data_IF_329709550285
#
_entry.id   IF_329709550285
#
_cell.length_a   1.000
_cell.length_b   1.000
_cell.length_c   1.000
_cell.angle_alpha   90.00
_cell.angle_beta   90.00
_cell.angle_gamma   90.00
#
_symmetry.space_group_name_H-M   'P 1'
#
loop_
_entity.id
_entity.type
_entity.pdbx_description
1 polymer ?
#
# COMPACT_ATOMS: atom_id res chain seq x y z
N UNK A 1 57.51 59.52 -25.05
CA UNK A 1 57.06 58.71 -25.29
C UNK A 1 56.47 58.02 -24.07
N UNK A 2 55.45 58.10 -24.25
CA UNK A 2 54.17 57.69 -22.86
C UNK A 2 54.02 56.07 -23.00
N UNK A 3 53.89 54.74 -22.03
CA UNK A 3 53.89 54.01 -22.12
C UNK A 3 52.70 54.10 -21.38
N UNK A 4 51.00 53.35 -21.82
CA UNK A 4 50.02 52.97 -21.40
C UNK A 4 50.10 51.89 -20.99
N UNK A 5 49.95 51.76 -19.45
CA UNK A 5 49.04 50.10 -18.76
C UNK A 5 47.78 49.92 -18.57
N UNK A 6 47.42 48.84 -19.43
CA UNK A 6 45.87 48.72 -19.29
C UNK A 6 45.68 48.03 -18.12
N UNK A 7 45.19 47.95 -17.40
CA UNK A 7 44.87 47.16 -16.43
C UNK A 7 43.51 46.23 -16.34
N UNK A 8 43.07 45.41 -16.12
CA UNK A 8 42.32 44.27 -16.95
C UNK A 8 42.14 43.66 -15.25
N UNK A 9 40.52 44.48 -15.07
CA UNK A 9 39.82 43.91 -14.06
C UNK A 9 39.26 42.60 -13.88
N UNK A 10 38.93 41.93 -13.64
CA UNK A 10 38.93 40.22 -13.32
C UNK A 10 37.72 40.70 -12.54
N UNK A 11 36.57 40.78 -12.83
CA UNK A 11 35.10 40.24 -12.50
C UNK A 11 34.98 38.58 -12.18
N UNK A 12 35.24 37.72 -11.22
CA UNK A 12 34.96 36.64 -10.44
C UNK A 12 33.60 36.85 -9.90
N UNK A 13 33.02 36.45 -10.88
CA UNK A 13 31.32 36.03 -10.58
C UNK A 13 30.98 34.77 -9.59
N UNK A 14 30.76 34.78 -8.04
CA UNK A 14 30.54 34.12 -7.37
C UNK A 14 28.91 33.74 -7.29
N UNK A 15 28.27 32.28 -8.47
CA UNK A 15 27.45 31.48 -8.41
C UNK A 15 27.23 31.31 -7.20
N UNK A 16 26.32 31.52 -6.35
CA UNK A 16 25.83 31.53 -5.09
C UNK A 16 24.89 30.26 -5.46
N UNK A 17 24.68 29.08 -5.49
CA UNK A 17 23.73 28.29 -5.67
C UNK A 17 23.33 28.31 -4.00
N UNK A 18 21.83 28.60 -3.90
CA UNK A 18 21.03 28.56 -3.16
C UNK A 18 20.44 27.13 -3.00
N UNK A 19 20.89 26.42 -2.65
CA UNK A 19 19.95 25.05 -2.21
C UNK A 19 18.92 25.67 -1.19
N UNK A 20 18.09 25.01 -1.98
CA UNK A 20 16.26 25.43 -1.38
C UNK A 20 16.40 24.31 -0.31
N UNK A 21 16.64 23.94 1.15
CA UNK A 21 16.80 23.09 1.68
C UNK A 21 14.77 22.88 1.78
N UNK A 22 14.02 22.24 1.06
CA UNK A 22 12.57 21.93 1.46
C UNK A 22 12.53 21.50 2.84
N UNK A 23 12.26 22.50 3.81
CA UNK A 23 11.69 22.20 5.25
C UNK A 23 10.70 21.20 5.15
N UNK A 24 11.42 19.97 5.76
CA UNK A 24 10.39 18.66 5.79
C UNK A 24 9.22 19.59 7.03
N UNK A 25 8.38 19.63 6.69
CA UNK A 25 6.76 20.00 7.17
C UNK A 25 7.37 18.88 8.57
N UNK A 26 7.77 19.96 10.00
CA UNK A 26 7.94 19.06 11.27
C UNK A 26 6.89 18.98 11.73
N UNK A 27 6.18 18.04 12.09
CA UNK A 27 5.12 18.35 13.23
C UNK A 27 4.96 18.96 14.36
N UNK A 28 3.63 19.98 14.41
CA UNK A 28 3.68 21.45 15.35
C UNK A 28 3.86 20.01 16.76
N UNK A 29 3.98 20.40 17.68
CA UNK A 29 4.25 19.82 18.90
C UNK A 29 2.87 20.22 19.47
N UNK A 30 2.07 21.05 19.12
CA UNK A 30 0.92 21.85 19.16
C UNK A 30 -0.34 21.07 19.32
N UNK A 31 -0.16 19.96 18.52
CA UNK A 31 -0.95 19.02 17.33
C UNK A 31 -1.00 17.55 17.92
N UNK A 32 0.32 17.25 18.40
CA UNK A 32 0.35 15.93 19.17
C UNK A 32 -0.33 15.70 20.24
N UNK A 33 -1.39 14.35 20.06
CA UNK A 33 -1.94 14.05 21.32
C UNK A 33 -2.93 13.13 20.96
N UNK A 34 -3.79 12.48 22.09
CA UNK A 34 -4.84 11.24 21.78
C UNK A 34 -6.28 12.31 21.18
N UNK A 35 -6.82 11.66 20.45
CA UNK A 35 -7.96 12.16 19.82
C UNK A 35 -9.24 11.12 19.66
N UNK A 36 -10.35 11.31 20.19
CA UNK A 36 -11.50 10.32 20.11
C UNK A 36 -12.74 11.01 18.79
N UNK A 37 -13.30 10.26 17.59
CA UNK A 37 -14.08 10.83 16.83
C UNK A 37 -15.18 10.73 17.66
N UNK A 38 -15.85 12.09 17.40
CA UNK A 38 -17.20 12.46 18.17
C UNK A 38 -18.45 12.90 16.75
N UNK A 39 -19.64 12.77 17.12
CA UNK A 39 -20.41 13.46 16.04
C UNK A 39 -20.72 12.39 15.18
N UNK A 40 -20.59 11.19 14.94
CA UNK A 40 -20.80 10.01 14.38
C UNK A 40 -21.31 8.70 15.11
N UNK A 41 -22.83 8.75 15.06
CA UNK A 41 -23.57 7.68 15.68
C UNK A 41 -22.71 5.98 14.82
N UNK A 42 -22.56 5.16 16.32
CA UNK A 42 -22.08 3.51 16.17
C UNK A 42 -20.56 3.69 15.53
N UNK A 43 -20.03 4.18 15.44
CA UNK A 43 -18.75 4.50 15.06
C UNK A 43 -17.63 5.02 15.74
N UNK A 44 -16.87 4.22 16.93
CA UNK A 44 -15.47 4.07 17.39
C UNK A 44 -14.80 4.58 16.57
N UNK A 45 -13.98 5.54 16.74
CA UNK A 45 -12.62 5.79 15.88
C UNK A 45 -11.15 6.84 16.82
N UNK A 46 -10.08 6.30 16.97
CA UNK A 46 -8.98 6.53 17.83
C UNK A 46 -8.08 7.55 16.55
N UNK A 47 -7.64 8.51 17.12
CA UNK A 47 -6.03 8.67 16.18
C UNK A 47 -5.19 9.33 17.40
N UNK A 48 -4.20 9.24 17.61
CA UNK A 48 -3.07 9.00 18.20
C UNK A 48 -1.85 9.65 17.54
N UNK A 49 -1.73 10.79 17.69
CA UNK A 49 -0.51 11.99 16.57
C UNK A 49 0.49 11.91 18.04
N UNK A 50 1.97 11.37 17.56
CA UNK A 50 2.89 11.02 18.55
C UNK A 50 3.79 12.35 18.35
N UNK A 51 4.70 12.80 19.01
CA UNK A 51 5.56 14.11 18.67
C UNK A 51 7.19 13.48 17.89
N UNK A 52 7.05 12.32 17.86
CA UNK A 52 8.17 11.84 16.66
C UNK A 52 7.57 11.68 14.95
N UNK A 53 6.32 12.69 15.22
CA UNK A 53 5.82 12.05 13.81
C UNK A 53 5.05 11.29 12.88
N UNK A 54 4.91 10.04 14.27
CA UNK A 54 4.45 9.02 13.85
C UNK A 54 2.57 9.09 14.12
N UNK A 55 1.47 8.02 13.75
CA UNK A 55 0.52 8.09 13.76
C UNK A 55 0.10 6.55 14.14
N UNK A 56 -1.16 6.61 14.92
CA UNK A 56 -1.92 5.48 15.31
C UNK A 56 -3.25 5.58 14.94
N UNK A 57 -4.09 4.93 14.13
CA UNK A 57 -5.30 5.27 13.66
C UNK A 57 -6.35 4.43 14.03
N UNK A 58 -7.41 3.75 14.55
CA UNK A 58 -8.40 2.76 14.64
C UNK A 58 -9.52 3.34 14.49
N UNK A 59 -10.34 2.37 13.71
CA UNK A 59 -11.88 2.41 13.43
C UNK A 59 -12.46 1.18 13.52
N UNK A 60 -13.91 1.22 14.28
CA UNK A 60 -14.16 -0.01 14.85
C UNK A 60 -16.09 0.34 14.57
N UNK A 61 -16.59 -0.42 13.50
CA UNK A 61 -17.93 -0.40 13.07
C UNK A 61 -18.79 -1.36 12.99
N UNK A 62 -19.55 -1.87 13.89
CA UNK A 62 -20.24 -3.09 13.98
C UNK A 62 -19.33 -4.78 13.83
N UNK A 63 -19.14 -4.85 12.85
CA UNK A 63 -18.29 -6.22 13.24
C UNK A 63 -16.54 -5.55 12.43
N UNK A 64 -16.55 -4.51 11.42
CA UNK A 64 -15.41 -4.43 10.96
C UNK A 64 -14.74 -3.38 11.88
N UNK A 65 -13.41 -3.72 11.88
CA UNK A 65 -12.30 -3.52 12.51
C UNK A 65 -11.12 -3.00 12.07
N UNK A 66 -10.79 -1.88 11.47
CA UNK A 66 -9.61 -1.38 10.77
C UNK A 66 -8.44 -0.38 11.65
N UNK A 67 -7.15 -0.29 11.28
CA UNK A 67 -6.15 0.25 11.32
C UNK A 67 -5.46 0.29 10.45
N UNK A 68 -4.56 1.46 10.88
CA UNK A 68 -3.68 2.68 9.92
C UNK A 68 -2.07 2.79 10.88
N UNK A 69 -1.11 3.12 10.39
CA UNK A 69 -0.20 3.52 11.37
C UNK A 69 0.95 4.56 10.52
N UNK A 70 1.59 5.19 10.37
CA UNK A 70 2.22 5.49 9.56
C UNK A 70 3.04 7.21 10.24
N UNK A 71 3.42 8.54 9.14
CA UNK A 71 3.93 9.18 9.21
C UNK A 71 2.65 10.27 8.89
N UNK A 72 2.26 11.32 10.36
CA UNK A 72 1.67 12.73 10.34
C UNK A 72 2.77 14.01 10.12
N UNK A 73 1.98 14.48 9.23
CA UNK A 73 2.59 16.02 9.10
C UNK A 73 1.40 17.16 9.03
N UNK A 74 2.43 18.26 9.37
CA UNK A 74 0.96 19.71 9.37
C UNK A 74 1.47 20.81 8.76
N UNK A 75 0.32 21.66 7.88
CA UNK A 75 1.09 22.79 6.66
C UNK A 75 -0.49 23.79 7.08
N UNK A 76 0.39 24.55 7.75
CA UNK A 76 -1.31 26.04 8.12
C UNK A 76 -2.29 24.73 9.25
N UNK A 77 -3.42 24.85 8.50
CA UNK A 77 -4.68 24.17 9.02
C UNK A 77 -4.89 22.98 8.40
N UNK A 78 -3.65 22.31 7.82
CA UNK A 78 -3.65 20.57 7.37
C UNK A 78 -3.08 20.07 8.22
N UNK A 79 -3.53 18.68 8.41
CA UNK A 79 -2.82 17.24 8.68
C UNK A 79 -2.82 16.45 8.09
N UNK A 80 -1.49 16.09 7.38
CA UNK A 80 -1.79 14.50 6.36
C UNK A 80 -1.36 13.53 7.59
N UNK A 81 -1.65 12.46 7.28
CA UNK A 81 -1.35 11.09 7.61
C UNK A 81 -1.01 10.50 6.21
N UNK A 82 -0.17 10.00 6.30
CA UNK A 82 0.30 8.92 5.37
C UNK A 82 0.54 7.71 5.54
N UNK A 83 -0.57 7.08 5.99
CA UNK A 83 -0.22 5.31 6.00
C UNK A 83 1.14 4.85 5.45
N UNK A 84 1.64 4.19 6.33
CA UNK A 84 3.07 3.40 6.08
C UNK A 84 2.41 2.66 5.15
N UNK A 85 3.38 2.45 4.07
CA UNK A 85 3.51 1.14 3.15
C UNK A 85 4.47 0.08 3.70
N UNK A 86 4.25 -1.05 3.16
CA UNK A 86 5.05 -2.37 4.07
C UNK A 86 5.95 -2.02 2.66
N UNK A 87 7.17 -1.97 3.29
CA UNK A 87 8.11 -1.45 2.72
C UNK A 87 9.24 -2.07 1.87
N UNK A 88 8.21 -3.42 1.31
CA UNK A 88 8.88 -4.40 0.91
C UNK A 88 7.94 -5.25 -0.09
N UNK A 89 8.13 -5.45 -1.17
CA UNK A 89 6.82 -6.00 -1.79
C UNK A 89 7.01 -7.41 -1.33
N UNK A 90 5.00 -7.56 -1.24
CA UNK A 90 4.83 -9.28 -0.86
C UNK A 90 6.05 -10.52 -1.57
N UNK A 91 6.78 -11.34 -0.50
CA UNK A 91 6.78 -12.42 -1.01
C UNK A 91 5.89 -13.21 -0.78
N UNK A 92 6.13 -14.47 -2.09
CA UNK A 92 5.04 -15.51 -2.66
C UNK A 92 6.23 -16.70 -2.57
N UNK A 93 5.24 -18.14 -2.48
CA UNK A 93 5.51 -19.03 -2.28
C UNK A 93 3.70 -20.03 -3.12
N UNK A 94 4.62 -21.30 -3.24
CA UNK A 94 3.41 -22.22 -3.38
C UNK A 94 2.81 -22.46 -2.12
N UNK A 95 1.29 -22.88 -2.42
CA UNK A 95 0.92 -23.64 -0.98
C UNK A 95 1.15 -24.67 -1.30
N UNK A 96 1.26 -25.37 0.29
CA UNK A 96 1.16 -26.88 0.58
C UNK A 96 -0.09 -27.30 0.49
N UNK A 97 -0.32 -28.47 -0.12
CA UNK A 97 -1.47 -29.20 -0.20
C UNK A 97 -2.47 -29.67 1.00
N UNK A 98 -1.26 -29.43 2.23
CA UNK A 98 -2.12 -29.54 3.70
C UNK A 98 -2.01 -28.05 4.23
N UNK A 99 -1.69 -26.79 3.26
CA UNK A 99 -2.63 -25.84 3.77
C UNK A 99 -3.54 -25.46 3.23
N UNK A 100 -3.68 -25.78 1.60
CA UNK A 100 -4.88 -25.91 0.90
C UNK A 100 -5.19 -26.66 0.12
N UNK A 101 -6.23 -27.26 0.07
CA UNK A 101 -6.79 -28.42 -0.97
C UNK A 101 -7.81 -28.19 -1.74
N UNK A 102 -7.09 -28.15 -3.29
CA UNK A 102 -7.44 -27.59 -4.26
C UNK A 102 -8.59 -29.40 -4.90
N UNK A 103 -10.08 -29.11 -4.73
CA UNK A 103 -11.09 -30.41 -4.77
C UNK A 103 -11.50 -30.31 -6.34
N UNK A 104 -11.28 -29.56 -6.99
CA UNK A 104 -11.04 -30.03 -8.85
C UNK A 104 -10.04 -29.03 -9.22
N UNK A 105 -10.30 -29.50 -11.07
CA UNK A 105 -9.43 -28.84 -11.57
C UNK A 105 -10.38 -27.95 -12.26
N UNK A 106 -9.56 -27.22 -12.71
CA UNK A 106 -10.14 -25.83 -13.19
C UNK A 106 -10.76 -25.85 -14.73
N UNK A 107 -11.86 -25.40 -14.98
CA UNK A 107 -12.30 -25.57 -16.27
C UNK A 107 -11.68 -25.36 -17.70
N UNK A 108 -12.19 -26.23 -18.58
CA UNK A 108 -11.46 -26.42 -19.70
C UNK A 108 -11.29 -25.01 -20.23
N UNK A 109 -10.10 -24.84 -21.08
CA UNK A 109 -9.27 -23.75 -21.75
C UNK A 109 -9.01 -22.65 -20.79
N UNK A 110 -9.40 -22.71 -19.01
CA UNK A 110 -8.95 -21.90 -18.28
C UNK A 110 -7.63 -22.41 -17.52
N UNK A 111 -6.89 -21.29 -16.87
CA UNK A 111 -6.16 -21.50 -15.71
C UNK A 111 -6.14 -20.43 -14.97
N UNK A 112 -5.90 -20.91 -13.50
CA UNK A 112 -6.83 -20.08 -12.70
C UNK A 112 -5.51 -20.27 -11.25
N UNK A 113 -4.99 -19.04 -10.89
CA UNK A 113 -3.77 -19.18 -9.88
C UNK A 113 -4.93 -18.04 -8.24
N UNK A 114 -4.92 -18.94 -7.71
CA UNK A 114 -5.34 -19.05 -5.85
C UNK A 114 -4.27 -17.98 -5.44
N UNK A 115 -4.56 -16.67 -4.83
CA UNK A 115 -3.48 -16.19 -4.32
C UNK A 115 -4.42 -15.75 -3.08
N UNK A 116 -3.21 -15.78 -1.70
CA UNK A 116 -4.12 -15.86 -0.28
C UNK A 116 -2.94 -15.99 0.59
N UNK A 117 -3.13 -16.09 1.74
CA UNK A 117 -2.84 -16.27 3.43
C UNK A 117 -3.09 -17.51 3.83
N UNK A 118 -1.86 -18.53 4.02
CA UNK A 118 -2.40 -19.10 4.61
C UNK A 118 -3.21 -19.63 5.79
N UNK A 119 -4.74 -19.88 6.00
CA UNK A 119 -5.71 -20.13 6.99
C UNK A 119 -5.89 -18.67 7.52
N UNK A 120 -6.01 -17.67 6.66
CA UNK A 120 -6.57 -16.19 6.64
C UNK A 120 -7.31 -15.69 5.62
N UNK A 121 -7.28 -16.30 4.67
CA UNK A 121 -8.14 -15.38 3.78
C UNK A 121 -7.19 -14.95 2.40
N UNK A 122 -8.10 -14.82 1.21
CA UNK A 122 -7.90 -14.34 0.10
C UNK A 122 -6.98 -12.89 -0.07
N UNK A 123 -6.15 -12.69 -0.96
CA UNK A 123 -5.35 -11.68 -1.50
C UNK A 123 -6.13 -10.91 -3.08
N UNK A 124 -6.23 -9.97 -2.46
CA UNK A 124 -6.48 -8.68 -4.08
C UNK A 124 -5.90 -8.31 -4.76
N UNK A 125 -5.77 -8.20 -6.09
CA UNK A 125 -4.66 -7.04 -6.59
C UNK A 125 -3.41 -7.34 -6.79
N UNK A 126 -3.17 -8.88 -6.48
CA UNK A 126 -2.12 -9.63 -7.04
C UNK A 126 -2.01 -9.55 -8.90
N UNK A 127 -0.95 -9.09 -9.41
CA UNK A 127 -1.16 -9.12 -10.68
C UNK A 127 -0.56 -10.75 -11.20
N UNK A 128 -0.44 -12.15 -11.71
CA UNK A 128 -0.54 -12.86 -12.16
C UNK A 128 -0.08 -13.17 -13.53
N UNK A 129 1.46 -13.55 -13.77
CA UNK A 129 1.51 -13.71 -15.39
C UNK A 129 1.88 -14.89 -15.11
N UNK A 130 0.88 -15.39 -16.25
CA UNK A 130 1.10 -17.46 -16.02
C UNK A 130 2.37 -17.52 -17.54
N UNK A 131 3.11 -18.31 -17.82
CA UNK A 131 3.69 -18.90 -18.71
C UNK A 131 3.69 -20.11 -18.90
N UNK A 132 3.52 -20.54 -20.04
CA UNK A 132 3.83 -22.05 -20.65
C UNK A 132 4.96 -22.58 -21.26
N UNK A 133 4.62 -23.62 -21.19
CA UNK A 133 6.37 -23.65 -21.62
C UNK A 133 6.23 -23.72 -22.77
N UNK A 134 5.43 -23.62 -23.70
CA UNK A 134 5.80 -22.57 -25.28
C UNK A 134 6.45 -21.38 -25.38
N UNK A 135 6.47 -20.87 -23.94
CA UNK A 135 6.90 -18.97 -23.95
C UNK A 135 5.90 -18.25 -23.92
N UNK A 136 4.21 -19.06 -24.57
CA UNK A 136 2.77 -18.56 -23.99
C UNK A 136 2.57 -17.73 -23.15
N UNK A 137 1.93 -16.32 -22.87
CA UNK A 137 2.08 -15.73 -21.82
C UNK A 137 0.13 -15.30 -21.60
N UNK A 138 -0.01 -15.06 -20.76
CA UNK A 138 -1.18 -14.53 -20.02
C UNK A 138 -0.99 -13.76 -19.32
N UNK A 139 -2.00 -12.83 -18.54
CA UNK A 139 -1.98 -11.84 -17.33
C UNK A 139 -3.17 -11.49 -16.92
N UNK A 140 -3.74 -11.89 -15.17
CA UNK A 140 -4.72 -11.50 -15.04
C UNK A 140 -4.45 -11.03 -13.43
N UNK A 141 -5.44 -10.26 -12.61
CA UNK A 141 -5.21 -9.73 -11.45
C UNK A 141 -6.25 -10.78 -10.45
N UNK A 142 -5.87 -11.01 -9.02
CA UNK A 142 -6.64 -11.45 -8.38
C UNK A 142 -7.83 -10.74 -7.66
N UNK A 143 -8.74 -11.35 -7.55
CA UNK A 143 -10.19 -10.83 -7.81
C UNK A 143 -10.29 -11.11 -6.08
N UNK A 144 -11.92 -10.76 -5.60
CA UNK A 144 -12.04 -10.75 -4.12
C UNK A 144 -11.92 -12.11 -3.47
N UNK A 145 -11.99 -13.17 -3.90
CA UNK A 145 -11.77 -14.66 -4.17
C UNK A 145 -10.58 -14.98 -4.02
N UNK A 146 -9.97 -14.51 -4.71
CA UNK A 146 -8.29 -14.55 -4.45
C UNK A 146 -7.69 -15.37 -5.98
N UNK A 147 -8.66 -15.03 -6.63
CA UNK A 147 -8.60 -16.02 -8.38
C UNK A 147 -8.41 -14.87 -9.12
N UNK A 148 -6.93 -15.44 -9.68
CA UNK A 148 -6.29 -14.68 -10.91
C UNK A 148 -6.96 -15.76 -12.25
N UNK A 149 -7.46 -15.17 -13.15
CA UNK A 149 -8.46 -15.98 -14.00
C UNK A 149 -7.86 -15.55 -15.71
N UNK A 150 -7.58 -16.59 -16.55
CA UNK A 150 -6.80 -16.23 -17.78
C UNK A 150 -7.59 -17.46 -18.38
N UNK A 151 -7.34 -16.95 -20.11
CA UNK A 151 -8.17 -17.97 -21.04
C UNK A 151 -6.77 -18.90 -21.46
N UNK A 152 -6.99 -20.09 -21.65
CA UNK A 152 -5.45 -20.43 -22.06
C UNK A 152 -5.50 -21.88 -22.95
N UNK A 153 -5.16 -21.86 -24.30
CA UNK A 153 -5.76 -23.03 -24.87
C UNK A 153 -5.49 -24.62 -24.35
N UNK A 154 -6.04 -25.30 -24.42
CA UNK A 154 -5.66 -26.85 -24.14
C UNK A 154 -4.45 -27.39 -23.95
N UNK A 155 -4.20 -27.05 -25.12
CA UNK A 155 -2.37 -27.83 -25.43
C UNK A 155 -1.75 -27.10 -24.94
N UNK A 156 -1.53 -26.26 -24.46
CA UNK A 156 -0.31 -25.08 -23.38
C UNK A 156 -0.49 -26.40 -22.27
N UNK A 157 1.22 -26.28 -21.85
CA UNK A 157 1.26 -26.23 -20.22
C UNK A 157 1.56 -25.66 -19.81
N UNK A 158 1.12 -25.49 -18.26
CA UNK A 158 1.51 -24.26 -17.70
C UNK A 158 2.63 -24.92 -16.65
N UNK A 159 4.04 -23.62 -17.40
CA UNK A 159 5.30 -24.24 -16.36
C UNK A 159 5.11 -23.32 -15.15
N UNK A 160 4.72 -21.86 -15.29
CA UNK A 160 5.40 -21.27 -14.15
C UNK A 160 4.57 -19.79 -13.73
N UNK A 161 4.27 -19.29 -12.73
CA UNK A 161 3.56 -18.31 -12.51
C UNK A 161 4.65 -16.90 -11.61
N UNK A 162 4.74 -15.77 -12.38
CA UNK A 162 5.20 -14.80 -11.90
C UNK A 162 4.13 -13.58 -11.29
N UNK A 163 4.08 -13.95 -10.48
CA UNK A 163 3.76 -13.12 -8.91
C UNK A 163 4.07 -11.08 -8.65
N UNK A 164 3.82 -9.83 -8.53
CA UNK A 164 3.66 -8.69 -8.39
C UNK A 164 2.52 -8.13 -7.45
N UNK A 165 2.49 -7.17 -7.07
CA UNK A 165 1.56 -6.05 -6.74
C UNK A 165 0.98 -5.32 -8.12
N UNK A 166 -0.51 -5.40 -8.17
CA UNK A 166 -0.84 -4.70 -9.23
C UNK A 166 -0.54 -3.24 -9.46
N UNK A 167 -0.21 -2.54 -10.68
CA UNK A 167 0.48 -1.08 -10.62
C UNK A 167 1.94 -1.20 -10.13
N UNK A 168 2.56 -2.37 -9.84
CA UNK A 168 3.85 -2.15 -9.48
C UNK A 168 4.73 -2.21 -10.51
N UNK A 169 5.69 -1.03 -10.27
CA UNK A 169 7.23 -1.57 -11.15
C UNK A 169 8.15 -2.53 -10.90
N UNK A 170 7.51 -3.18 -9.73
CA UNK A 170 8.93 -4.46 -9.49
C UNK A 170 9.30 -5.64 -9.94
N UNK A 171 10.03 -6.02 -10.53
CA UNK A 171 9.94 -7.40 -11.00
C UNK A 171 9.37 -8.97 -10.39
N UNK A 172 8.59 -9.54 -11.46
CA UNK A 172 7.56 -10.79 -10.91
C UNK A 172 8.55 -11.81 -10.42
N UNK A 173 7.86 -11.94 -9.35
CA UNK A 173 8.82 -13.48 -8.31
C UNK A 173 7.94 -14.42 -9.12
N UNK A 174 8.70 -15.23 -9.80
CA UNK A 174 8.27 -16.34 -10.53
C UNK A 174 8.93 -17.93 -9.66
N UNK A 175 7.50 -18.78 -9.72
CA UNK A 175 7.75 -20.03 -9.28
C UNK A 175 7.22 -20.97 -10.07
N UNK A 176 7.79 -21.96 -10.12
CA UNK A 176 7.40 -23.23 -10.51
C UNK A 176 6.14 -23.62 -10.34
N UNK A 177 5.17 -23.87 -11.16
CA UNK A 177 3.83 -24.87 -11.26
C UNK A 177 4.01 -26.54 -11.00
N UNK A 178 3.83 -26.75 -9.83
CA UNK A 178 3.77 -28.21 -9.77
C UNK A 178 3.15 -29.02 -10.76
N UNK A 179 4.02 -30.27 -11.14
CA UNK A 179 3.43 -30.40 -12.35
C UNK A 179 1.89 -31.24 -12.27
N UNK A 180 1.61 -31.73 -11.25
CA UNK A 180 0.19 -32.02 -10.39
C UNK A 180 -0.62 -30.82 -10.97
N UNK A 181 -0.22 -29.95 -10.28
CA UNK A 181 -1.20 -28.76 -10.41
C UNK A 181 -1.21 -27.82 -11.87
N UNK A 182 -0.43 -28.10 -12.59
CA UNK A 182 -0.26 -27.86 -13.70
C UNK A 182 -1.14 -28.74 -15.24
N UNK A 183 -1.29 -29.82 -14.46
CA UNK A 183 -2.14 -31.03 -15.50
C UNK A 183 -3.93 -30.33 -14.81
N UNK A 184 -3.49 -30.16 -13.67
CA UNK A 184 -5.42 -29.77 -13.29
C UNK A 184 -5.45 -28.24 -13.37
N UNK A 185 -4.73 -27.09 -14.00
CA UNK A 185 -4.31 -25.75 -14.76
C UNK A 185 -5.22 -25.19 -13.45
N UNK A 186 -5.06 -25.23 -12.07
CA UNK A 186 -5.00 -24.72 -11.22
C UNK A 186 -3.82 -24.66 -10.06
N UNK A 187 -3.43 -23.93 -9.87
CA UNK A 187 -2.37 -23.51 -8.54
C UNK A 187 -2.37 -22.77 -7.67
N UNK A 188 -2.29 -22.79 -5.80
CA UNK A 188 -2.56 -21.67 -5.30
C UNK A 188 -0.99 -21.35 -4.60
N UNK A 189 -0.82 -19.87 -4.63
CA UNK A 189 0.03 -19.34 -4.24
C UNK A 189 -0.11 -18.03 -2.64
N UNK A 190 0.67 -18.39 -1.94
CA UNK A 190 0.76 -18.58 -0.40
C UNK A 190 1.39 -16.80 -0.02
N UNK A 191 1.07 -16.14 0.37
CA UNK A 191 1.81 -14.75 0.79
C UNK A 191 2.68 -14.86 1.55
N UNK A 192 3.74 -14.81 2.37
CA UNK A 192 4.32 -15.43 3.72
C UNK A 192 4.31 -14.07 4.50
N UNK A 193 4.15 -12.85 4.23
CA UNK A 193 4.66 -11.95 4.69
C UNK A 193 3.21 -11.33 5.20
N UNK A 194 2.85 -11.30 6.57
CA UNK A 194 1.44 -11.13 7.80
C UNK A 194 1.13 -9.76 7.62
N UNK A 195 2.62 -8.52 7.04
CA UNK A 195 2.12 -7.29 7.23
C UNK A 195 0.69 -6.94 6.22
N UNK A 196 1.10 -7.47 4.87
CA UNK A 196 -0.20 -7.29 3.87
C UNK A 196 -1.39 -7.68 4.12
N UNK A 197 -1.48 -8.95 5.21
CA UNK A 197 -2.42 -8.71 5.81
C UNK A 197 -4.00 -7.52 6.27
N UNK A 198 -2.77 -6.90 6.52
CA UNK A 198 -3.62 -5.39 6.90
C UNK A 198 -3.69 -4.21 5.88
N UNK A 199 -4.60 -4.83 5.14
CA UNK A 199 -5.26 -3.71 3.90
C UNK A 199 -5.78 -2.22 4.68
N UNK A 200 -4.22 -1.27 4.68
CA UNK A 200 -4.39 0.16 4.97
C UNK A 200 -6.14 0.22 4.34
N UNK A 201 -6.46 1.09 5.70
CA UNK A 201 -7.91 1.74 5.17
C UNK A 201 -7.35 2.99 4.36
N UNK A 202 -6.84 3.56 4.29
CA UNK A 202 -6.19 4.56 3.39
C UNK A 202 -4.95 4.74 3.00
N UNK A 203 -4.56 5.32 2.19
CA UNK A 203 -3.36 5.35 1.79
C UNK A 203 -2.71 7.15 2.40
N UNK A 204 -3.55 7.75 2.56
CA UNK A 204 -3.27 9.18 2.52
C UNK A 204 -4.73 9.45 3.31
N UNK A 205 -5.00 9.96 4.37
CA UNK A 205 -5.69 10.77 5.17
C UNK A 205 -5.28 12.25 5.65
N UNK A 206 -6.62 13.21 5.18
CA UNK A 206 -6.06 14.77 5.07
C UNK A 206 -7.61 15.35 6.25
N UNK A 207 -7.05 15.55 7.15
CA UNK A 207 -7.73 16.25 8.49
C UNK A 207 -7.65 17.85 8.35
N UNK A 208 -8.18 18.43 8.53
CA UNK A 208 -8.61 20.33 8.98
C UNK A 208 -8.73 20.58 10.63
N UNK A 209 -7.59 21.48 10.77
CA UNK A 209 -7.69 21.96 12.46
C UNK A 209 -9.01 22.61 12.16
N UNK A 210 -10.10 22.33 13.19
CA UNK A 210 -11.27 23.54 13.80
C UNK A 210 -11.34 23.24 15.21
N UNK A 211 -11.89 24.62 15.67
CA UNK A 211 -12.72 24.32 16.76
C UNK A 211 -12.75 23.06 17.54
N UNK A 212 -12.12 22.77 18.81
CA UNK A 212 -11.85 22.13 19.82
C UNK A 212 -11.95 20.41 18.90
N UNK A 213 -10.79 20.78 17.22
CA UNK A 213 -10.31 19.33 17.10
C UNK A 213 -9.67 19.02 15.87
N UNK A 214 -10.22 17.77 15.35
CA UNK A 214 -9.57 17.75 13.86
C UNK A 214 -10.58 16.85 13.07
N UNK A 215 -10.80 17.70 11.57
CA UNK A 215 -12.14 16.88 10.82
C UNK A 215 -11.86 16.43 10.02
N UNK A 216 -12.14 15.26 9.00
CA UNK A 216 -11.98 14.67 7.50
C UNK A 216 -11.89 15.69 6.84
N UNK A 217 -11.03 15.98 6.11
CA UNK A 217 -11.39 16.92 5.33
C UNK A 217 -12.24 16.11 3.55
N UNK A 218 -12.17 14.82 3.85
CA UNK A 218 -12.17 14.13 2.15
C UNK A 218 -13.59 13.94 2.59
N UNK A 219 -14.63 14.84 1.53
CA UNK A 219 -16.45 14.48 1.73
C UNK A 219 -16.88 13.31 1.68
N UNK A 220 -15.99 12.31 0.78
CA UNK A 220 -16.70 10.84 0.18
C UNK A 220 -16.47 9.90 1.30
N UNK A 221 -15.68 9.79 2.43
CA UNK A 221 -15.64 9.16 3.64
C UNK A 221 -16.60 10.02 4.62
N UNK A 222 -17.11 8.75 5.39
CA UNK A 222 -17.90 8.67 6.09
C UNK A 222 -17.77 9.69 7.51
N UNK A 223 -16.47 9.74 7.50
CA UNK A 223 -16.25 10.27 9.09
C UNK A 223 -16.29 11.49 8.92
N UNK A 224 -16.15 12.40 7.43
CA UNK A 224 -16.15 13.72 7.15
C UNK A 224 -17.24 14.29 8.01
N UNK A 225 -18.05 13.87 8.90
CA UNK A 225 -19.39 14.38 9.21
C UNK A 225 -18.97 14.40 11.12
N UNK A 226 -17.75 14.05 11.49
CA UNK A 226 -17.48 13.66 13.04
C UNK A 226 -15.96 14.64 13.05
N UNK A 227 -15.74 15.22 14.00
CA UNK A 227 -14.56 15.80 14.89
C UNK A 227 -13.99 14.83 15.98
N UNK A 228 -12.28 14.35 15.16
CA UNK A 228 -11.39 13.51 16.55
C UNK A 228 -11.06 15.46 17.47
N UNK A 229 -12.13 14.95 18.75
CA UNK A 229 -11.40 16.23 20.16
C UNK A 229 -10.52 15.37 20.08
N UNK A 230 -9.80 15.96 20.55
CA UNK A 230 -8.28 16.04 21.58
C UNK A 230 -8.42 16.00 22.94
N UNK A 231 -8.21 14.55 23.57
CA UNK A 231 -8.27 14.42 24.85
C UNK A 231 -7.66 15.70 25.82
N UNK A 232 -8.14 15.95 26.90
CA UNK A 232 -7.16 16.78 27.94
C UNK A 232 -5.88 15.85 28.25
N UNK A 233 -4.74 16.43 28.11
CA UNK A 233 -3.42 15.75 29.14
C UNK A 233 -3.80 15.18 30.40
N UNK A 234 -3.78 14.31 30.67
CA UNK A 234 -3.83 14.14 32.33
C UNK A 234 -2.42 14.28 32.85
#
# INVERSE_FOLDING_TARGET
MKKSLFSVLACASLLSLAVSASAADQPAPSLAGHYYLQGVTEVGSELLLKKDGKFEWMLAYGNVDQQASGDWSAAGKEVTLQAASPGKAPQFRVFDEEEMRIRKPAAAGQWVAIVGFPQLGPMVGVEVKFEAKSGKTATAVSQQNGDAIVKMPASEQWLRAGLRLEGSKADYQWLDVPPGRARERIAAFAVTDRQWLLKQPFQKLTLRVVDGGLQVSDADNGLARGVYAKQPAQ
#
